data_IF_132791238152
#
_entry.id   IF_132791238152
#
_cell.length_a   1.000
_cell.length_b   1.000
_cell.length_c   1.000
_cell.angle_alpha   90.00
_cell.angle_beta   90.00
_cell.angle_gamma   90.00
#
_symmetry.space_group_name_H-M   'P 1'
#
loop_
_entity.id
_entity.type
_entity.pdbx_description
1 polymer ?
#
# COMPACT_ATOMS: atom_id res chain seq x y z
N UNK A 1 -51.25 36.44 -55.54
CA UNK A 1 -50.06 35.69 -56.30
C UNK A 1 -48.63 36.09 -56.24
N UNK A 2 -48.61 36.67 -55.44
CA UNK A 2 -46.83 37.80 -54.47
C UNK A 2 -46.74 37.37 -53.48
N UNK A 3 -47.66 37.36 -52.44
CA UNK A 3 -47.33 37.32 -51.15
C UNK A 3 -47.08 35.74 -50.64
N UNK A 4 -47.40 34.67 -50.91
CA UNK A 4 -46.90 33.01 -50.97
C UNK A 4 -45.54 33.50 -51.31
N UNK A 5 -44.88 33.85 -52.76
CA UNK A 5 -43.67 34.46 -52.83
C UNK A 5 -42.73 34.58 -52.28
N UNK A 6 -43.04 36.12 -50.91
CA UNK A 6 -42.08 36.58 -50.62
C UNK A 6 -42.14 36.02 -49.08
N UNK A 7 -42.99 35.69 -48.64
CA UNK A 7 -42.99 34.49 -47.39
C UNK A 7 -42.06 32.91 -47.99
N UNK A 8 -42.32 32.41 -48.73
CA UNK A 8 -40.78 31.69 -49.30
C UNK A 8 -39.59 32.41 -49.32
N UNK A 9 -39.29 33.24 -49.68
CA UNK A 9 -37.87 34.37 -50.30
C UNK A 9 -37.73 34.19 -48.15
N UNK A 10 -38.15 35.08 -47.43
CA UNK A 10 -37.64 34.92 -45.92
C UNK A 10 -38.19 34.45 -45.07
N UNK A 11 -38.60 32.82 -45.13
CA UNK A 11 -38.12 31.39 -44.47
C UNK A 11 -36.98 31.10 -44.89
N UNK A 12 -36.57 31.03 -46.13
CA UNK A 12 -35.31 30.14 -46.68
C UNK A 12 -34.13 31.36 -46.26
N UNK A 13 -33.58 32.60 -45.95
CA UNK A 13 -32.98 33.23 -45.79
C UNK A 13 -32.60 33.20 -43.81
N UNK A 14 -33.84 33.50 -43.19
CA UNK A 14 -33.40 32.68 -41.92
C UNK A 14 -33.03 31.64 -41.21
N UNK A 15 -33.55 30.53 -42.24
CA UNK A 15 -32.67 28.90 -41.83
C UNK A 15 -31.41 29.07 -42.09
N UNK A 16 -30.71 29.96 -43.08
CA UNK A 16 -29.07 29.59 -43.44
C UNK A 16 -28.40 30.59 -42.38
N UNK A 17 -29.22 31.86 -41.70
CA UNK A 17 -28.39 32.22 -40.53
C UNK A 17 -28.05 31.38 -39.47
N UNK A 18 -29.15 30.78 -39.28
CA UNK A 18 -29.20 30.21 -38.02
C UNK A 18 -28.21 29.24 -38.02
N UNK A 19 -27.30 28.65 -39.04
CA UNK A 19 -26.51 27.60 -39.26
C UNK A 19 -25.07 28.18 -39.18
N UNK A 20 -25.01 29.45 -40.00
CA UNK A 20 -23.38 30.03 -39.32
C UNK A 20 -23.16 30.17 -38.66
N UNK A 21 -23.91 30.67 -37.34
CA UNK A 21 -23.64 30.95 -36.26
C UNK A 21 -23.64 30.32 -35.29
N UNK A 22 -23.76 28.69 -35.42
CA UNK A 22 -23.78 27.44 -34.81
C UNK A 22 -22.09 27.11 -35.50
N UNK A 23 -21.76 26.96 -36.81
CA UNK A 23 -21.12 26.49 -37.08
C UNK A 23 -19.57 27.81 -36.44
N UNK A 24 -19.66 28.68 -36.62
CA UNK A 24 -18.94 29.59 -35.58
C UNK A 24 -18.58 29.18 -34.29
N UNK A 25 -19.48 29.08 -33.27
CA UNK A 25 -19.45 28.68 -32.45
C UNK A 25 -18.59 27.46 -32.15
N UNK A 26 -18.94 26.49 -32.91
CA UNK A 26 -18.34 25.00 -32.89
C UNK A 26 -17.35 25.43 -33.07
N UNK A 27 -16.82 26.19 -34.24
CA UNK A 27 -15.30 25.96 -34.95
C UNK A 27 -14.38 26.94 -33.74
N UNK A 28 -14.97 27.81 -32.71
CA UNK A 28 -14.66 28.63 -31.65
C UNK A 28 -14.12 27.52 -30.52
N UNK A 29 -15.19 26.61 -30.06
CA UNK A 29 -14.73 25.94 -29.01
C UNK A 29 -14.04 25.17 -29.84
N UNK A 30 -13.73 24.42 -30.77
CA UNK A 30 -13.12 23.23 -31.09
C UNK A 30 -11.08 24.09 -31.14
N UNK A 31 -11.04 24.77 -31.56
CA UNK A 31 -10.02 26.19 -31.54
C UNK A 31 -9.52 26.23 -29.84
N UNK A 32 -10.34 26.56 -28.99
CA UNK A 32 -10.33 26.75 -27.58
C UNK A 32 -9.84 25.63 -27.08
N UNK A 33 -10.33 24.34 -27.27
CA UNK A 33 -9.72 22.84 -26.71
C UNK A 33 -8.36 22.56 -27.51
N UNK A 34 -8.18 22.82 -28.59
CA UNK A 34 -6.63 22.75 -29.40
C UNK A 34 -5.76 23.48 -28.39
N UNK A 35 -6.22 24.97 -28.18
CA UNK A 35 -5.30 25.67 -27.27
C UNK A 35 -5.14 25.27 -26.11
N UNK A 36 -5.94 24.92 -25.10
CA UNK A 36 -6.20 24.46 -23.48
C UNK A 36 -5.41 22.76 -23.76
N UNK A 37 -5.18 22.05 -24.75
CA UNK A 37 -4.89 21.04 -24.89
C UNK A 37 -2.83 21.32 -24.99
N UNK A 38 -2.64 21.96 -25.60
CA UNK A 38 -1.41 22.25 -25.98
C UNK A 38 -0.73 23.22 -24.86
N UNK A 39 -1.20 23.78 -24.27
CA UNK A 39 -1.29 24.81 -22.89
C UNK A 39 -0.81 23.87 -21.49
N UNK A 40 -1.56 22.66 -21.49
CA UNK A 40 -1.82 21.51 -20.35
C UNK A 40 -0.80 20.88 -21.05
N UNK A 41 -0.41 20.12 -22.32
CA UNK A 41 0.59 19.63 -23.10
C UNK A 41 2.22 20.39 -22.52
N UNK A 42 2.37 21.56 -22.77
CA UNK A 42 3.57 22.75 -22.71
C UNK A 42 3.66 22.89 -21.26
N UNK A 43 2.49 22.66 -20.35
CA UNK A 43 2.60 23.12 -18.46
C UNK A 43 3.47 21.50 -18.44
N UNK A 44 2.72 20.42 -18.61
CA UNK A 44 3.14 18.96 -18.17
C UNK A 44 4.62 18.83 -18.64
N UNK A 45 5.74 19.24 -20.08
CA UNK A 45 6.35 19.18 -20.47
C UNK A 45 7.33 20.18 -19.29
N UNK A 46 7.01 21.25 -19.33
CA UNK A 46 7.69 22.72 -18.45
C UNK A 46 7.58 22.58 -17.04
N UNK A 47 6.97 20.97 -16.60
CA UNK A 47 7.01 20.89 -15.00
C UNK A 47 9.16 20.60 -14.69
N UNK A 48 8.92 22.14 -14.20
CA UNK A 48 10.73 21.89 -13.68
C UNK A 48 10.84 20.30 -12.62
N UNK A 49 11.80 20.11 -12.51
CA UNK A 49 12.10 18.99 -11.83
C UNK A 49 11.73 19.31 -10.40
N UNK A 50 11.23 18.49 -9.13
CA UNK A 50 11.63 18.97 -8.15
C UNK A 50 12.95 19.16 -7.27
N UNK A 51 13.24 20.31 -7.19
CA UNK A 51 15.10 20.62 -6.79
C UNK A 51 15.11 19.62 -5.57
N UNK A 52 15.28 18.28 -5.23
CA UNK A 52 15.47 17.60 -3.71
C UNK A 52 16.91 18.56 -3.61
N UNK A 53 17.09 19.23 -2.83
CA UNK A 53 17.71 19.75 -2.40
C UNK A 53 18.08 19.47 -1.01
N UNK A 54 19.34 18.47 -1.15
CA UNK A 54 19.94 17.71 -0.45
C UNK A 54 20.21 18.45 1.14
N UNK A 55 19.30 18.75 1.66
CA UNK A 55 19.93 18.78 3.18
C UNK A 55 20.32 17.74 3.55
N UNK A 56 21.67 17.99 3.94
CA UNK A 56 22.87 16.85 4.59
C UNK A 56 22.46 17.25 5.99
N UNK A 57 21.38 17.02 6.93
CA UNK A 57 21.85 17.55 8.28
C UNK A 57 22.94 16.46 8.72
N UNK A 58 23.87 17.40 9.35
CA UNK A 58 24.66 17.10 9.75
C UNK A 58 24.34 16.37 11.05
N UNK A 59 24.40 15.13 11.34
CA UNK A 59 24.16 13.99 12.28
C UNK A 59 24.80 14.53 13.14
N UNK A 60 24.66 15.49 14.03
CA UNK A 60 25.31 15.93 15.66
C UNK A 60 24.71 14.72 16.31
N UNK A 61 26.12 13.88 16.77
CA UNK A 61 25.85 12.41 17.32
C UNK A 61 25.71 13.60 18.62
N UNK A 62 24.93 12.57 19.56
CA UNK A 62 24.20 13.04 21.09
C UNK A 62 25.47 12.92 21.72
N UNK A 63 25.78 14.14 22.55
CA UNK A 63 27.02 13.73 23.43
C UNK A 63 26.92 12.78 24.34
N UNK A 64 27.80 11.29 24.50
CA UNK A 64 27.16 10.34 25.21
C UNK A 64 27.58 10.76 26.27
N UNK A 65 26.50 10.76 27.26
CA UNK A 65 26.23 11.32 28.45
C UNK A 65 26.81 10.04 29.07
N UNK A 66 28.25 10.27 29.54
CA UNK A 66 28.79 9.44 30.39
C UNK A 66 28.33 9.25 31.81
N UNK A 67 26.49 8.36 31.75
CA UNK A 67 26.20 8.32 33.10
C UNK A 67 26.97 7.15 33.75
N UNK A 68 26.82 7.57 35.15
CA UNK A 68 26.82 7.03 36.38
C UNK A 68 27.11 5.30 36.13
N UNK A 69 28.38 4.70 36.92
CA UNK A 69 28.50 3.52 36.90
C UNK A 69 27.42 2.75 37.45
N UNK A 70 26.35 1.79 36.47
CA UNK A 70 24.94 1.17 37.02
C UNK A 70 25.54 -0.31 37.20
N UNK A 71 25.82 -0.70 38.19
CA UNK A 71 26.05 -1.97 38.80
C UNK A 71 25.10 -2.66 38.18
N UNK A 72 25.12 -3.23 37.11
CA UNK A 72 24.38 -4.48 36.61
C UNK A 72 24.29 -5.76 37.07
N UNK A 73 23.08 -6.00 37.23
CA UNK A 73 23.13 -7.23 38.29
C UNK A 73 23.62 -8.36 37.86
N UNK A 74 23.93 -9.33 38.06
CA UNK A 74 24.39 -10.79 37.45
C UNK A 74 23.21 -11.36 37.28
N UNK A 75 23.30 -11.80 36.29
CA UNK A 75 21.77 -12.95 35.80
C UNK A 75 22.79 -13.77 35.24
N UNK A 76 22.13 -15.02 35.83
CA UNK A 76 22.40 -16.50 35.23
C UNK A 76 21.98 -16.95 34.34
N UNK A 77 22.04 -17.93 33.19
CA UNK A 77 20.90 -18.55 32.49
C UNK A 77 20.89 -20.08 32.92
N UNK A 78 20.37 -20.54 33.10
CA UNK A 78 20.36 -22.46 33.31
C UNK A 78 19.44 -22.86 32.02
N UNK A 79 19.93 -23.96 31.74
CA UNK A 79 18.98 -24.78 30.55
C UNK A 79 18.27 -25.39 31.86
N UNK A 80 16.93 -25.55 31.75
CA UNK A 80 15.76 -26.42 32.00
C UNK A 80 15.37 -27.40 31.46
N UNK A 81 15.50 -27.41 29.89
CA UNK A 81 15.20 -28.13 28.83
C UNK A 81 14.77 -29.61 29.27
N UNK A 82 15.66 -30.36 29.39
CA UNK A 82 15.55 -31.83 30.50
C UNK A 82 14.58 -32.00 31.22
N UNK A 83 14.79 -30.68 31.99
CA UNK A 83 13.82 -30.62 33.65
C UNK A 83 12.47 -30.30 33.31
N UNK A 84 12.39 -29.76 32.39
CA UNK A 84 11.07 -29.30 32.22
C UNK A 84 10.11 -30.19 31.85
N UNK A 85 10.91 -31.27 31.07
CA UNK A 85 9.96 -32.49 30.81
C UNK A 85 8.88 -32.23 29.40
N UNK A 86 9.34 -30.82 28.85
CA UNK A 86 8.46 -30.06 27.66
C UNK A 86 9.34 -31.07 26.45
N UNK A 87 8.82 -31.85 25.97
CA UNK A 87 9.24 -32.09 24.38
C UNK A 87 8.24 -31.47 22.67
N UNK A 88 8.19 -30.25 23.15
CA UNK A 88 7.38 -29.93 22.11
C UNK A 88 8.40 -29.34 20.30
N UNK A 89 7.77 -30.13 19.66
CA UNK A 89 8.28 -30.00 18.05
C UNK A 89 6.88 -29.04 17.54
N UNK A 90 7.62 -28.24 17.03
CA UNK A 90 6.86 -27.04 16.09
C UNK A 90 6.67 -27.76 14.46
N UNK A 91 5.61 -27.57 14.34
CA UNK A 91 5.55 -28.09 12.72
C UNK A 91 5.02 -27.17 11.86
N UNK A 92 6.00 -26.86 11.30
CA UNK A 92 5.88 -25.51 10.07
C UNK A 92 5.16 -25.79 8.68
N UNK A 93 5.14 -27.41 8.49
CA UNK A 93 4.17 -27.30 7.38
C UNK A 93 5.16 -27.53 6.10
N UNK A 94 6.57 -26.89 6.10
CA UNK A 94 7.03 -26.80 5.01
C UNK A 94 7.73 -28.01 4.14
N UNK A 95 7.62 -27.97 2.79
CA UNK A 95 7.56 -29.15 1.58
C UNK A 95 9.06 -27.95 0.64
N UNK A 96 9.44 -27.45 0.77
CA UNK A 96 10.30 -26.82 0.13
C UNK A 96 10.38 -25.25 -0.31
N UNK A 97 9.15 -24.69 -1.18
CA UNK A 97 9.15 -23.60 -1.25
C UNK A 97 9.16 -22.29 -0.60
N UNK A 98 9.10 -22.19 0.50
CA UNK A 98 9.42 -21.07 1.41
C UNK A 98 8.38 -20.30 1.51
N UNK A 99 6.74 -20.64 1.73
CA UNK A 99 5.69 -20.04 1.48
C UNK A 99 5.86 -19.32 2.94
N UNK A 100 5.38 -17.85 3.38
CA UNK A 100 4.78 -17.43 4.28
C UNK A 100 4.69 -18.26 5.54
N UNK A 101 3.70 -19.06 5.27
CA UNK A 101 3.45 -20.14 6.58
C UNK A 101 4.85 -20.95 6.97
N UNK A 102 5.30 -21.44 6.09
CA UNK A 102 6.69 -22.14 6.60
C UNK A 102 7.57 -21.28 6.84
N UNK A 103 7.87 -19.85 6.70
CA UNK A 103 8.91 -19.27 7.07
C UNK A 103 8.57 -18.61 8.68
N UNK A 104 6.70 -18.23 8.77
CA UNK A 104 6.58 -17.85 9.93
C UNK A 104 6.66 -19.19 11.04
N UNK A 105 7.31 -19.26 12.19
CA UNK A 105 7.47 -19.51 13.49
C UNK A 105 6.13 -19.76 14.10
N UNK A 106 6.34 -20.76 14.92
CA UNK A 106 4.90 -21.18 15.98
C UNK A 106 5.07 -20.03 17.44
N UNK A 107 4.46 -20.48 18.16
CA UNK A 107 4.60 -19.76 19.94
C UNK A 107 4.65 -20.59 20.88
N UNK A 108 4.78 -19.63 21.92
CA UNK A 108 4.33 -20.14 22.64
C UNK A 108 3.72 -18.76 24.08
N UNK A 109 2.43 -19.36 24.53
CA UNK A 109 1.75 -18.27 25.57
C UNK A 109 2.05 -18.53 26.87
N UNK A 110 2.35 -17.86 27.95
CA UNK A 110 2.40 -18.39 29.10
C UNK A 110 0.86 -17.67 30.15
N UNK A 111 0.33 -18.00 30.17
CA UNK A 111 -1.24 -17.69 31.23
C UNK A 111 -1.59 -18.72 31.64
N UNK A 112 -2.44 -18.05 32.93
CA UNK A 112 -3.06 -18.92 33.73
C UNK A 112 -4.67 -19.21 33.29
N UNK A 113 -4.78 -20.00 32.50
CA UNK A 113 -5.85 -20.38 31.61
C UNK A 113 -7.54 -20.32 32.90
N UNK A 114 -7.36 -21.51 33.96
CA UNK A 114 -7.73 -22.29 34.44
C UNK A 114 -8.47 -21.76 36.08
N UNK A 115 -7.38 -20.51 36.57
CA UNK A 115 -7.79 -19.92 37.31
C UNK A 115 -7.15 -20.60 38.23
N UNK A 116 -6.37 -21.10 38.28
CA UNK A 116 -5.79 -22.13 39.76
C UNK A 116 -4.92 -21.55 40.56
N UNK A 117 -4.03 -20.62 39.57
CA UNK A 117 -2.72 -19.81 40.06
C UNK A 117 -1.86 -20.25 39.86
N UNK A 118 -1.52 -21.04 39.28
CA UNK A 118 -0.30 -21.98 37.96
C UNK A 118 -0.63 -21.61 36.95
N UNK A 119 0.85 -20.92 36.06
CA UNK A 119 0.49 -20.73 34.51
C UNK A 119 0.65 -21.66 33.69
N UNK A 120 -0.24 -21.98 33.03
CA UNK A 120 -0.28 -22.88 31.87
C UNK A 120 0.15 -22.45 31.02
N UNK A 121 1.04 -23.15 29.87
CA UNK A 121 1.73 -23.37 28.50
C UNK A 121 0.88 -23.15 27.38
N UNK A 122 0.36 -22.43 26.71
CA UNK A 122 -0.17 -22.50 24.76
C UNK A 122 1.19 -22.49 24.08
N UNK A 123 1.17 -23.80 23.33
CA UNK A 123 1.80 -23.98 22.34
C UNK A 123 1.14 -24.17 20.50
N UNK A 124 1.69 -22.62 19.72
CA UNK A 124 0.84 -22.87 18.63
C UNK A 124 1.57 -23.77 17.81
N UNK A 125 0.79 -24.57 17.29
CA UNK A 125 1.38 -25.58 16.25
C UNK A 125 0.60 -25.89 14.83
N UNK A 126 1.35 -25.77 13.62
CA UNK A 126 1.30 -25.76 12.19
C UNK A 126 0.45 -27.20 11.74
N UNK A 127 0.26 -27.30 10.38
CA UNK A 127 -0.62 -28.46 9.95
C UNK A 127 0.29 -28.70 8.56
N UNK A 128 0.60 -29.87 8.00
CA UNK A 128 0.80 -30.23 6.78
C UNK A 128 -0.12 -29.30 5.88
N UNK A 129 0.17 -29.05 4.79
CA UNK A 129 -0.75 -29.02 3.33
C UNK A 129 -1.66 -29.72 3.24
N UNK A 130 -2.89 -29.55 2.55
CA UNK A 130 -3.97 -30.87 2.40
C UNK A 130 -3.00 -31.40 1.25
N UNK A 131 -2.69 -30.86 0.31
CA UNK A 131 -1.77 -31.78 -0.80
C UNK A 131 -0.56 -32.33 -0.61
N UNK A 132 0.00 -31.84 0.67
CA UNK A 132 1.03 -32.28 0.87
C UNK A 132 1.66 -32.40 2.03
N UNK A 133 1.80 -34.35 2.27
CA UNK A 133 1.96 -34.92 3.82
C UNK A 133 3.66 -34.76 3.84
N UNK A 134 3.77 -34.09 4.98
CA UNK A 134 5.38 -34.58 5.39
C UNK A 134 5.45 -36.00 6.43
N UNK A 135 6.55 -36.54 5.51
CA UNK A 135 6.70 -37.55 6.67
C UNK A 135 7.62 -37.43 7.28
N UNK A 136 7.66 -38.19 8.68
CA UNK A 136 8.58 -38.04 10.19
C UNK A 136 7.16 -37.73 11.41
N UNK A 137 6.18 -37.64 11.22
CA UNK A 137 5.78 -36.93 12.67
C UNK A 137 5.03 -38.17 13.06
N UNK A 138 5.89 -38.91 13.70
CA UNK A 138 5.47 -40.19 14.97
C UNK A 138 5.55 -39.28 16.20
#
# INVERSE_FOLDING_TARGET
MSEDRQQHEQDHDVENDAVIGKAFKGSLILLAVFIALGACLWWWKNRAPVKVEEQITEISVPEISVQSSVSLPQVFFQDITRESGIEFKHLNGAYGDKLLPETMGGGVAFFDYNQDGAPDLFFVNGTPWPDHSVNGIE
#
